data_IF_914391787232
#
_entry.id   IF_914391787232
#
_cell.length_a   1.000
_cell.length_b   1.000
_cell.length_c   1.000
_cell.angle_alpha   90.00
_cell.angle_beta   90.00
_cell.angle_gamma   90.00
#
_symmetry.space_group_name_H-M   'P 1'
#
loop_
_entity.id
_entity.type
_entity.pdbx_description
1 polymer ?
#
# COMPACT_ATOMS: atom_id res chain seq x y z
N UNK A 1 -19.86 -48.94 3.00
CA UNK A 1 -18.73 -49.70 2.58
C UNK A 1 -17.72 -49.06 1.33
N UNK A 2 -16.11 -48.69 2.04
CA UNK A 2 -15.23 -48.54 1.14
C UNK A 2 -15.59 -47.61 0.35
N UNK A 3 -14.72 -46.58 0.22
CA UNK A 3 -13.57 -46.01 0.35
C UNK A 3 -13.27 -46.56 -1.36
N UNK A 4 -12.58 -45.73 -1.96
CA UNK A 4 -11.03 -45.35 -2.87
C UNK A 4 -10.81 -44.22 -3.62
N UNK A 5 -9.74 -43.77 -2.66
CA UNK A 5 -8.94 -42.52 -2.98
C UNK A 5 -8.13 -42.67 -4.19
N UNK A 6 -7.83 -41.77 -5.15
CA UNK A 6 -7.16 -42.20 -6.24
C UNK A 6 -6.01 -40.69 -5.72
N UNK A 7 -4.47 -41.38 -5.32
CA UNK A 7 -3.45 -40.28 -5.21
C UNK A 7 -2.87 -40.45 -6.58
N UNK A 8 -2.71 -39.23 -7.19
CA UNK A 8 -1.68 -39.05 -7.85
C UNK A 8 -0.23 -38.69 -7.70
N UNK A 9 0.62 -39.68 -7.60
CA UNK A 9 2.04 -39.82 -7.09
C UNK A 9 2.93 -39.10 -8.72
N UNK A 10 3.14 -37.89 -8.38
CA UNK A 10 4.16 -37.72 -9.12
C UNK A 10 5.47 -37.55 -8.91
N UNK A 11 6.47 -38.74 -9.11
CA UNK A 11 7.69 -38.85 -9.43
C UNK A 11 8.49 -37.55 -10.12
N UNK A 12 9.40 -36.81 -9.48
CA UNK A 12 10.46 -35.88 -9.90
C UNK A 12 11.33 -36.34 -9.21
N UNK A 13 12.40 -36.66 -10.69
CA UNK A 13 13.65 -37.40 -10.64
C UNK A 13 14.61 -36.37 -10.51
N UNK A 14 14.82 -36.01 -9.21
CA UNK A 14 16.47 -35.23 -9.17
C UNK A 14 17.74 -35.70 -10.64
N UNK A 15 17.81 -35.07 -11.12
CA UNK A 15 18.74 -35.34 -12.08
C UNK A 15 20.25 -34.61 -11.12
N UNK A 16 21.06 -34.73 -10.31
CA UNK A 16 22.29 -34.07 -9.93
C UNK A 16 23.01 -34.12 -10.98
N UNK A 17 23.36 -32.52 -11.58
CA UNK A 17 24.56 -32.40 -12.76
C UNK A 17 25.78 -31.32 -12.35
N UNK A 18 26.25 -31.84 -11.95
CA UNK A 18 28.03 -31.64 -11.63
C UNK A 18 28.63 -30.22 -12.48
N UNK A 19 29.02 -29.16 -12.32
CA UNK A 19 29.69 -28.57 -13.63
C UNK A 19 31.23 -28.76 -14.14
N UNK A 20 31.39 -28.97 -14.89
CA UNK A 20 32.66 -29.20 -15.63
C UNK A 20 33.50 -28.08 -15.60
N UNK A 21 34.95 -28.21 -15.16
CA UNK A 21 36.08 -27.15 -15.33
C UNK A 21 36.54 -27.20 -16.31
N UNK A 22 36.21 -26.14 -17.22
CA UNK A 22 36.73 -25.73 -18.75
C UNK A 22 37.72 -24.84 -18.13
N UNK A 23 39.41 -25.58 -18.41
CA UNK A 23 40.35 -25.14 -18.52
C UNK A 23 40.81 -24.28 -19.34
N UNK A 24 40.77 -22.84 -19.23
CA UNK A 24 41.26 -21.80 -20.36
C UNK A 24 42.99 -21.49 -20.47
N UNK A 25 43.56 -21.67 -21.35
CA UNK A 25 45.03 -21.45 -21.57
C UNK A 25 45.11 -19.93 -20.96
N UNK A 26 45.81 -19.34 -20.79
CA UNK A 26 46.39 -18.39 -20.40
C UNK A 26 47.30 -17.57 -21.44
N UNK A 27 46.77 -16.68 -22.50
CA UNK A 27 47.75 -15.80 -23.19
C UNK A 27 47.51 -14.40 -22.84
N UNK A 28 49.11 -14.21 -22.59
CA UNK A 28 49.18 -12.92 -21.56
C UNK A 28 49.59 -11.82 -23.01
N UNK A 29 48.41 -10.68 -22.75
CA UNK A 29 48.64 -9.50 -23.46
C UNK A 29 48.90 -8.35 -22.40
N UNK A 30 49.74 -7.81 -22.34
CA UNK A 30 50.36 -7.24 -21.61
C UNK A 30 49.90 -5.51 -21.84
N UNK A 31 48.64 -5.04 -21.29
CA UNK A 31 48.17 -3.45 -21.46
C UNK A 31 48.75 -2.76 -20.31
N UNK A 32 49.28 -1.59 -20.90
CA UNK A 32 49.87 -0.24 -20.12
C UNK A 32 48.36 -0.18 -18.76
N UNK A 33 48.40 -0.18 -17.36
CA UNK A 33 47.88 0.20 -16.61
C UNK A 33 48.06 1.86 -16.06
N UNK A 34 47.52 2.44 -16.86
CA UNK A 34 47.23 4.11 -16.31
C UNK A 34 46.48 4.03 -15.27
N UNK A 35 47.10 4.04 -14.17
CA UNK A 35 46.37 4.63 -12.80
C UNK A 35 44.98 5.80 -12.67
N UNK A 36 44.41 5.59 -13.24
CA UNK A 36 43.37 6.78 -12.81
C UNK A 36 43.34 6.95 -11.68
N UNK A 37 43.25 8.71 -11.12
CA UNK A 37 43.47 9.21 -9.96
C UNK A 37 42.44 9.33 -9.58
N UNK A 38 41.92 8.58 -8.57
CA UNK A 38 40.59 9.09 -7.94
C UNK A 38 40.33 10.01 -7.08
N UNK A 39 39.34 11.15 -7.92
CA UNK A 39 39.18 12.08 -7.25
C UNK A 39 38.11 11.95 -6.07
N UNK A 40 38.26 12.26 -4.95
CA UNK A 40 36.94 11.91 -3.70
C UNK A 40 36.43 12.88 -4.33
N UNK A 41 35.04 12.55 -4.77
CA UNK A 41 33.99 13.17 -4.93
C UNK A 41 33.86 13.90 -3.52
N UNK A 42 32.96 15.16 -3.36
CA UNK A 42 32.46 15.71 -1.93
C UNK A 42 31.64 14.80 -1.66
N UNK A 43 31.82 14.45 -0.03
CA UNK A 43 31.04 13.54 1.18
C UNK A 43 29.71 13.74 0.48
N UNK A 44 28.82 12.82 0.57
CA UNK A 44 27.31 12.79 0.17
C UNK A 44 26.59 13.62 1.10
N UNK A 45 26.03 14.58 0.86
CA UNK A 45 24.98 15.77 1.89
C UNK A 45 24.31 14.38 2.55
N UNK A 46 24.42 15.20 4.14
CA UNK A 46 23.34 14.09 5.00
C UNK A 46 21.91 14.19 4.01
N UNK A 47 21.77 12.94 4.36
CA UNK A 47 20.44 12.86 3.81
C UNK A 47 19.01 13.72 4.51
N UNK A 48 18.72 14.83 3.29
CA UNK A 48 17.49 15.30 4.17
C UNK A 48 16.62 14.14 4.34
N UNK A 49 16.43 15.16 5.84
CA UNK A 49 14.85 14.42 6.58
C UNK A 49 13.99 14.11 6.32
N UNK A 50 13.80 13.12 5.89
CA UNK A 50 12.02 13.18 4.93
C UNK A 50 11.17 13.64 6.41
N UNK A 51 10.73 14.55 5.87
CA UNK A 51 9.68 15.13 7.28
C UNK A 51 8.41 14.43 6.97
N UNK A 52 7.53 13.13 7.48
CA UNK A 52 5.98 12.86 6.78
C UNK A 52 5.15 13.88 7.43
N UNK A 53 3.93 14.04 6.97
CA UNK A 53 3.09 14.83 7.16
C UNK A 53 2.40 14.33 8.23
N UNK A 54 1.90 15.36 9.11
CA UNK A 54 1.11 15.00 10.36
C UNK A 54 0.05 15.65 10.26
N UNK A 55 -1.28 14.68 10.35
CA UNK A 55 -2.33 14.98 10.28
C UNK A 55 -3.13 16.33 11.69
N UNK A 56 -4.21 16.99 10.98
CA UNK A 56 -4.55 17.62 11.80
C UNK A 56 -5.70 16.64 13.39
N UNK A 57 -5.27 16.77 14.44
CA UNK A 57 -5.92 16.00 15.57
C UNK A 57 -7.73 15.80 15.16
N UNK A 58 -8.03 14.60 15.04
CA UNK A 58 -9.09 14.56 15.67
C UNK A 58 -9.74 14.82 17.46
N UNK A 59 -10.72 15.49 17.85
CA UNK A 59 -11.26 15.90 18.60
C UNK A 59 -12.59 14.58 18.90
N UNK A 60 -12.28 13.96 20.15
CA UNK A 60 -13.55 13.22 20.70
C UNK A 60 -14.05 12.11 19.77
N UNK A 61 -15.00 11.29 20.32
CA UNK A 61 -15.66 10.07 19.71
C UNK A 61 -16.48 10.68 18.31
N UNK A 62 -16.93 11.94 18.41
CA UNK A 62 -18.66 12.45 17.66
C UNK A 62 -17.39 12.30 16.64
N UNK A 63 -16.15 13.03 16.57
CA UNK A 63 -15.76 13.38 15.43
C UNK A 63 -14.70 12.12 14.73
N UNK A 64 -14.21 11.56 15.72
CA UNK A 64 -13.54 9.86 15.21
C UNK A 64 -14.85 9.06 14.40
N UNK A 65 -16.07 8.97 14.96
CA UNK A 65 -17.00 8.40 13.99
C UNK A 65 -17.52 9.20 12.68
N UNK A 66 -17.74 10.07 12.73
CA UNK A 66 -17.81 10.80 11.51
C UNK A 66 -16.98 10.60 10.37
N UNK A 67 -15.79 10.38 10.90
CA UNK A 67 -14.40 10.47 10.17
C UNK A 67 -14.09 9.00 9.76
N UNK A 68 -14.59 7.92 10.48
CA UNK A 68 -14.63 6.65 9.82
C UNK A 68 -15.69 6.30 9.02
N UNK A 69 -17.30 6.79 9.30
CA UNK A 69 -18.61 6.74 7.85
C UNK A 69 -17.61 7.63 6.62
N UNK A 70 -17.01 8.81 6.92
CA UNK A 70 -16.77 9.93 5.70
C UNK A 70 -15.44 8.46 4.78
N UNK A 71 -14.38 8.10 5.44
CA UNK A 71 -13.65 7.68 4.83
C UNK A 71 -13.93 6.34 4.12
N UNK A 72 -14.82 5.42 5.12
CA UNK A 72 -15.70 4.29 4.45
C UNK A 72 -15.87 4.57 3.67
N UNK A 73 -16.94 5.69 3.34
CA UNK A 73 -17.75 5.83 1.66
C UNK A 73 -17.11 6.72 0.84
N UNK A 74 -16.10 7.49 1.29
CA UNK A 74 -15.04 7.66 0.33
C UNK A 74 -14.07 6.75 -0.30
N UNK A 75 -13.54 6.10 0.09
CA UNK A 75 -12.83 4.41 -0.24
C UNK A 75 -13.89 3.78 -1.36
N UNK A 76 -14.95 3.25 -0.68
CA UNK A 76 -15.80 2.28 -1.36
C UNK A 76 -16.03 3.19 -2.72
N UNK A 77 -16.68 4.39 -2.53
CA UNK A 77 -16.29 5.30 -3.78
C UNK A 77 -15.71 5.18 -4.98
N UNK A 78 -14.43 5.55 -4.34
CA UNK A 78 -13.11 5.41 -4.72
C UNK A 78 -12.39 4.03 -5.64
N UNK A 79 -12.98 2.94 -5.13
CA UNK A 79 -12.84 1.51 -5.56
C UNK A 79 -13.97 1.40 -6.57
N UNK A 80 -15.17 1.66 -6.40
CA UNK A 80 -16.25 1.12 -7.36
C UNK A 80 -16.14 1.98 -8.47
N UNK A 81 -15.20 3.48 -8.58
CA UNK A 81 -14.90 4.02 -10.27
C UNK A 81 -13.58 4.06 -10.63
N UNK A 82 -12.83 3.41 -9.50
CA UNK A 82 -11.57 2.62 -10.32
C UNK A 82 -11.38 1.71 -10.76
N UNK A 83 -12.57 0.98 -10.50
CA UNK A 83 -12.66 -0.89 -11.08
C UNK A 83 -14.02 -0.48 -11.30
N UNK A 84 -14.66 -1.62 -11.16
CA UNK A 84 -16.44 -2.11 -11.04
C UNK A 84 -17.19 -2.09 -9.96
N UNK A 85 -18.56 -2.26 -9.51
CA UNK A 85 -18.52 -2.04 -8.35
C UNK A 85 -18.57 -3.54 -7.97
N UNK A 86 -18.05 -3.61 -6.41
CA UNK A 86 -17.92 -4.87 -6.27
C UNK A 86 -18.23 -4.74 -4.55
N UNK A 87 -19.12 -6.19 -3.80
CA UNK A 87 -19.80 -5.61 -2.61
C UNK A 87 -18.15 -5.82 -1.62
N UNK A 88 -16.64 -6.39 -2.09
CA UNK A 88 -16.15 -6.41 -1.50
C UNK A 88 -15.39 -5.10 -1.63
N UNK A 89 -15.69 -4.17 -1.74
CA UNK A 89 -15.09 -2.88 -1.87
C UNK A 89 -15.93 -1.84 -0.49
N UNK A 90 -16.91 -2.62 -0.40
CA UNK A 90 -17.37 -1.82 1.26
C UNK A 90 -16.66 -2.58 2.00
N UNK A 91 -16.36 -3.92 2.08
CA UNK A 91 -15.94 -4.18 3.25
C UNK A 91 -14.45 -3.80 3.46
N UNK A 92 -13.05 -3.61 2.42
CA UNK A 92 -12.15 -3.00 2.25
C UNK A 92 -12.72 -2.05 2.81
N UNK A 93 -12.99 -1.25 2.32
CA UNK A 93 -13.15 0.15 2.88
C UNK A 93 -13.47 0.55 4.31
N UNK A 94 -14.68 -0.43 4.55
CA UNK A 94 -14.87 -0.40 5.89
C UNK A 94 -13.78 -1.10 6.70
N UNK A 95 -12.83 -1.88 6.39
CA UNK A 95 -11.65 -2.38 7.37
C UNK A 95 -10.50 -1.35 7.59
N UNK A 96 -10.37 -0.49 6.51
CA UNK A 96 -9.30 0.24 6.31
C UNK A 96 -9.84 1.59 7.26
N UNK A 97 -11.01 2.32 6.84
CA UNK A 97 -11.59 3.10 8.25
C UNK A 97 -11.66 2.63 9.39
N UNK A 98 -12.09 1.58 9.72
CA UNK A 98 -11.87 0.97 11.69
C UNK A 98 -10.51 0.54 11.74
N UNK A 99 -9.72 0.39 10.83
CA UNK A 99 -7.87 0.38 11.40
C UNK A 99 -7.19 1.92 11.68
N UNK A 100 -7.64 2.87 10.75
CA UNK A 100 -7.41 4.04 10.65
C UNK A 100 -7.66 5.00 11.54
N UNK A 101 -9.11 5.21 12.28
CA UNK A 101 -9.51 5.56 13.28
C UNK A 101 -9.36 4.61 14.83
N UNK A 102 -8.92 3.36 15.18
CA UNK A 102 -8.22 2.93 15.95
C UNK A 102 -6.91 3.20 15.78
N UNK A 103 -6.07 3.94 15.24
CA UNK A 103 -5.06 4.36 14.91
C UNK A 103 -5.06 6.02 15.61
N UNK A 104 -5.98 6.69 15.00
CA UNK A 104 -6.02 7.54 15.52
C UNK A 104 -6.49 8.03 16.66
N UNK A 105 -7.57 7.17 17.39
CA UNK A 105 -7.65 7.02 18.97
C UNK A 105 -6.28 7.14 20.08
N UNK A 106 -5.37 6.52 19.52
CA UNK A 106 -4.08 5.66 20.20
C UNK A 106 -3.22 7.24 19.47
N UNK A 107 -3.51 7.95 19.15
CA UNK A 107 -2.67 9.29 19.16
C UNK A 107 -1.74 9.52 17.97
N UNK A 108 -1.92 8.40 17.14
CA UNK A 108 -0.72 8.32 15.78
C UNK A 108 -1.44 9.34 14.80
N UNK A 109 -0.81 10.06 14.29
CA UNK A 109 -1.31 11.25 13.59
C UNK A 109 0.16 11.12 11.91
N UNK A 110 0.82 10.82 12.18
CA UNK A 110 1.78 10.68 11.05
C UNK A 110 1.47 9.61 9.92
N UNK A 111 1.41 10.18 8.82
CA UNK A 111 0.71 9.89 7.62
C UNK A 111 1.79 8.61 6.87
N UNK A 112 3.23 8.62 6.88
CA UNK A 112 3.96 7.53 7.02
C UNK A 112 3.46 6.43 7.67
N UNK A 113 3.82 6.65 9.28
CA UNK A 113 2.95 5.49 10.30
C UNK A 113 2.05 4.77 10.01
N UNK A 114 1.27 5.76 9.60
CA UNK A 114 -0.50 5.38 9.20
C UNK A 114 -0.84 4.19 8.23
N UNK A 115 -0.14 4.87 6.98
CA UNK A 115 -0.10 3.57 5.70
C UNK A 115 0.51 2.68 6.04
N UNK A 116 1.78 1.95 6.79
CA UNK A 116 1.96 0.97 7.12
C UNK A 116 1.16 0.62 8.19
N UNK A 117 0.92 0.58 9.46
CA UNK A 117 -0.02 0.01 10.27
C UNK A 117 -1.16 -0.09 9.58
N UNK A 118 -2.17 1.00 8.98
CA UNK A 118 -3.55 0.28 8.10
C UNK A 118 -2.75 -0.94 7.38
N UNK A 119 -1.77 -0.85 6.16
CA UNK A 119 -1.54 -2.00 5.39
C UNK A 119 -1.38 -3.09 5.71
N UNK A 120 -0.85 -3.09 7.24
CA UNK A 120 -0.30 -4.11 8.09
C UNK A 120 -2.05 -4.76 8.41
N UNK A 121 -2.88 -3.99 9.08
CA UNK A 121 -4.03 -4.56 9.58
C UNK A 121 -4.92 -4.91 8.17
N UNK A 122 -4.82 -4.42 7.21
CA UNK A 122 -5.64 -5.25 5.78
C UNK A 122 -4.94 -6.35 5.05
N UNK A 123 -3.94 -6.38 5.40
CA UNK A 123 -3.04 -7.56 5.08
C UNK A 123 -3.51 -9.31 5.67
N UNK A 124 -4.86 -9.17 7.07
CA UNK A 124 -5.36 -10.03 7.66
C UNK A 124 -5.93 -10.97 6.63
N UNK A 125 -5.80 -12.30 7.25
CA UNK A 125 -6.13 -13.30 5.90
C UNK A 125 -7.69 -13.47 5.73
N UNK A 126 -8.36 -13.12 6.47
CA UNK A 126 -9.99 -13.00 6.07
C UNK A 126 -10.41 -11.74 5.04
N UNK A 127 -9.11 -10.87 5.04
CA UNK A 127 -9.79 -9.62 3.63
C UNK A 127 -8.88 -10.61 2.44
N UNK A 128 -8.17 -11.28 2.76
CA UNK A 128 -7.55 -12.07 1.15
C UNK A 128 -8.49 -12.30 0.14
N UNK A 129 -9.94 -13.28 0.30
CA UNK A 129 -11.20 -13.18 -0.19
C UNK A 129 -11.24 -11.77 -1.78
N UNK A 130 -11.19 -10.75 -0.61
CA UNK A 130 -11.90 -9.80 -0.89
C UNK A 130 -10.86 -8.60 -1.68
N UNK A 131 -9.68 -8.61 -1.55
CA UNK A 131 -8.25 -8.31 -2.44
C UNK A 131 -8.09 -9.32 -3.45
N UNK A 132 -8.60 -10.22 -3.53
CA UNK A 132 -8.56 -11.14 -4.95
C UNK A 132 -9.12 -10.76 -5.62
N UNK A 133 -10.59 -10.47 -5.18
CA UNK A 133 -11.56 -9.92 -6.02
C UNK A 133 -11.69 -8.63 -6.89
N UNK A 134 -11.03 -7.89 -5.97
CA UNK A 134 -11.37 -6.39 -6.30
C UNK A 134 -10.23 -5.71 -7.36
N UNK A 135 -8.78 -6.70 -7.05
CA UNK A 135 -7.71 -5.98 -8.15
C UNK A 135 -6.95 -4.55 -7.81
N UNK A 136 -6.97 -4.98 -6.31
CA UNK A 136 -6.62 -3.87 -5.33
C UNK A 136 -5.28 -4.63 -4.38
N UNK A 137 -4.57 -4.21 -4.00
CA UNK A 137 -3.67 -4.31 -2.71
C UNK A 137 -4.07 -3.91 -1.33
N UNK A 138 -3.40 -4.06 -0.26
CA UNK A 138 -3.53 -3.35 1.11
C UNK A 138 -3.01 -2.25 1.22
N UNK A 139 -1.61 -2.13 0.61
CA UNK A 139 -0.47 -0.79 0.61
C UNK A 139 -1.28 0.24 -0.25
N UNK A 140 -1.72 -0.27 -1.80
CA UNK A 140 -2.94 0.67 -2.61
C UNK A 140 -3.94 1.17 -1.64
N UNK A 141 -5.23 0.50 -1.08
CA UNK A 141 -6.15 1.27 0.06
C UNK A 141 -5.25 1.82 0.84
N UNK A 142 -4.60 1.55 1.37
CA UNK A 142 -3.90 2.37 2.63
C UNK A 142 -3.11 3.81 2.41
N UNK A 143 -2.50 4.38 0.97
CA UNK A 143 -2.48 5.04 0.11
C UNK A 143 -2.87 5.84 0.27
N UNK A 144 -4.13 5.22 -0.96
CA UNK A 144 -5.26 6.20 -0.92
C UNK A 144 -6.11 6.84 -0.31
N UNK A 145 -6.08 6.19 0.97
CA UNK A 145 -6.47 6.35 2.33
C UNK A 145 -6.21 7.57 2.73
N UNK A 146 -4.57 7.32 2.96
CA UNK A 146 -3.74 8.80 3.18
C UNK A 146 -3.96 10.06 2.41
N UNK A 147 -3.82 9.74 1.17
CA UNK A 147 -3.81 10.99 0.15
C UNK A 147 -5.24 11.66 0.21
N UNK A 148 -6.27 10.67 0.51
CA UNK A 148 -7.80 10.76 0.75
C UNK A 148 -7.91 12.08 1.70
N UNK A 149 -7.51 11.45 3.12
CA UNK A 149 -7.60 12.48 4.37
C UNK A 149 -6.28 13.91 4.08
N UNK A 150 -5.52 13.44 3.37
CA UNK A 150 -4.59 14.58 3.14
C UNK A 150 -4.90 15.90 2.38
N UNK A 151 -5.63 15.13 1.82
CA UNK A 151 -6.72 16.05 0.33
C UNK A 151 -7.55 17.16 1.53
N UNK A 152 -8.72 15.83 1.96
CA UNK A 152 -9.25 16.79 2.81
C UNK A 152 -8.79 17.84 3.85
N UNK A 153 -7.59 17.85 4.68
CA UNK A 153 -7.09 18.28 5.17
C UNK A 153 -6.60 19.91 4.47
N UNK A 154 -6.47 19.81 2.90
CA UNK A 154 -6.46 20.90 1.93
C UNK A 154 -4.65 20.48 1.86
N UNK A 155 -3.96 19.38 1.89
CA UNK A 155 -2.58 19.15 1.17
C UNK A 155 -3.43 19.14 -0.11
N UNK A 156 -2.22 19.46 -1.12
CA UNK A 156 -1.72 18.93 -2.04
C UNK A 156 -0.83 18.04 -1.77
N UNK A 157 -1.43 16.67 -2.29
CA UNK A 157 -0.65 15.28 -2.60
C UNK A 157 -0.05 15.11 -3.80
N UNK A 158 0.76 14.79 -4.29
CA UNK A 158 1.20 13.67 -5.35
C UNK A 158 0.01 12.63 -5.37
N UNK A 159 0.35 12.65 -7.39
CA UNK A 159 -0.67 11.26 -7.97
C UNK A 159 -1.95 11.31 -7.61
N UNK A 160 -2.66 12.69 -7.21
CA UNK A 160 -4.06 12.96 -7.27
C UNK A 160 -4.49 13.39 -8.75
N UNK A 161 -5.77 13.09 -9.15
CA UNK A 161 -6.47 13.79 -10.27
C UNK A 161 -7.16 14.47 -9.98
N UNK A 162 -8.01 15.27 -10.62
CA UNK A 162 -9.20 16.19 -10.93
C UNK A 162 -10.47 15.21 -10.20
N UNK A 163 -10.43 13.82 -10.59
CA UNK A 163 -11.81 12.99 -10.13
C UNK A 163 -11.80 12.83 -8.68
N UNK A 164 -10.33 12.54 -8.15
CA UNK A 164 -10.56 12.58 -6.90
C UNK A 164 -11.17 14.06 -6.35
N UNK A 165 -10.77 15.03 -6.27
CA UNK A 165 -10.98 15.73 -5.61
C UNK A 165 -12.54 16.28 -6.21
N UNK A 166 -13.37 15.90 -6.86
CA UNK A 166 -14.73 16.13 -7.25
C UNK A 166 -15.15 14.90 -6.76
N UNK A 167 -14.40 13.53 -6.57
CA UNK A 167 -15.41 12.68 -5.74
C UNK A 167 -15.15 13.37 -3.89
N UNK A 168 -14.04 13.93 -3.24
CA UNK A 168 -14.42 14.55 -1.89
C UNK A 168 -15.65 15.11 -1.70
N UNK A 169 -15.50 16.26 -2.69
CA UNK A 169 -16.62 17.45 -2.81
C UNK A 169 -17.96 16.36 -2.67
N UNK A 170 -18.24 15.65 -3.59
CA UNK A 170 -19.74 14.86 -3.73
C UNK A 170 -19.73 14.07 -2.31
N UNK A 171 -18.63 13.06 -1.70
CA UNK A 171 -18.61 12.87 -0.34
C UNK A 171 -19.28 13.83 0.87
N UNK A 172 -18.40 14.99 0.90
CA UNK A 172 -18.97 16.08 1.51
C UNK A 172 -20.39 16.25 1.32
N UNK A 173 -20.60 16.62 0.38
CA UNK A 173 -22.02 16.68 -0.14
C UNK A 173 -23.12 15.52 0.54
N UNK A 174 -22.88 14.44 0.19
CA UNK A 174 -23.73 14.00 0.98
C UNK A 174 -23.84 13.38 2.17
N UNK A 175 -22.30 13.76 2.79
CA UNK A 175 -22.21 13.42 4.19
C UNK A 175 -23.47 14.56 4.72
N UNK A 176 -22.89 15.68 4.48
CA UNK A 176 -23.31 17.06 5.00
C UNK A 176 -24.71 16.89 4.41
N UNK A 177 -25.81 16.40 3.26
CA UNK A 177 -27.32 16.07 3.14
C UNK A 177 -28.39 15.27 4.03
N UNK A 178 -27.06 14.36 4.35
CA UNK A 178 -27.80 13.17 5.38
C UNK A 178 -27.93 13.19 6.80
N UNK A 179 -27.57 14.54 6.98
CA UNK A 179 -27.88 15.22 8.10
C UNK A 179 -29.13 16.21 8.70
N UNK A 180 -30.03 15.97 7.44
CA UNK A 180 -31.41 16.66 7.53
C UNK A 180 -32.49 15.64 7.76
#
# INVERSE_FOLDING_TARGET
>A
MLSKGLMCNVRVRLASRAPAVVQQSACATSHPRTRLATRRGPAPARSAEIDSYVLKPLSGDVEIEAERLWISTALATWLDEEWTVLPEHQLLAKAAADAYVGLRRKGENDVGNLVLAVASELMSPNLAPAFRASFTDPFEVSNKLSETVMLKDGCDVCCISAADRERIERINQIMSGSSM
#
